data_IF_955854463690
#
_entry.id   IF_955854463690
#
_cell.length_a   1.000
_cell.length_b   1.000
_cell.length_c   1.000
_cell.angle_alpha   90.00
_cell.angle_beta   90.00
_cell.angle_gamma   90.00
#
_symmetry.space_group_name_H-M   'P 1'
#
loop_
_entity.id
_entity.type
_entity.pdbx_description
1 polymer ?
#
# COMPACT_ATOMS: atom_id res chain seq x y z
N UNK A 1 -10.77 -16.78 -11.88
CA UNK A 1 -10.14 -16.14 -11.29
C UNK A 1 -8.47 -16.47 -11.07
N UNK A 2 -7.46 -15.58 -11.36
CA UNK A 2 -6.11 -15.93 -10.73
C UNK A 2 -5.90 -15.74 -9.08
N UNK A 3 -5.61 -16.45 -8.65
CA UNK A 3 -5.54 -16.38 -7.04
C UNK A 3 -4.83 -15.24 -6.21
N UNK A 4 -4.38 -14.47 -7.22
CA UNK A 4 -3.31 -13.25 -6.16
C UNK A 4 -4.04 -12.81 -5.22
N UNK A 5 -3.23 -12.72 -4.39
CA UNK A 5 -3.61 -12.11 -3.09
C UNK A 5 -3.60 -10.85 -2.91
N UNK A 6 -4.70 -9.80 -2.26
CA UNK A 6 -4.55 -8.47 -2.44
C UNK A 6 -3.40 -8.13 -2.03
N UNK A 7 -2.23 -8.28 -1.29
CA UNK A 7 -1.47 -7.74 -1.35
C UNK A 7 -0.30 -8.01 -2.40
N UNK A 8 -0.43 -9.00 -3.36
CA UNK A 8 0.55 -9.10 -4.66
C UNK A 8 -0.21 -7.87 -5.52
N UNK A 9 -1.62 -7.95 -5.87
CA UNK A 9 -1.77 -6.68 -6.16
C UNK A 9 -1.58 -5.23 -5.88
N UNK A 10 -1.53 -5.35 -4.30
CA UNK A 10 -0.88 -4.02 -4.18
C UNK A 10 0.69 -3.64 -4.16
N UNK A 11 1.24 -4.95 -4.31
CA UNK A 11 3.13 -4.69 -4.62
C UNK A 11 2.86 -4.61 -5.87
N UNK A 12 2.01 -5.13 -7.05
CA UNK A 12 1.89 -4.89 -8.32
C UNK A 12 1.73 -3.26 -9.20
N UNK A 13 0.73 -2.84 -8.19
CA UNK A 13 0.57 -1.42 -7.77
C UNK A 13 1.65 -0.58 -7.44
N UNK A 14 2.06 -0.68 -6.82
CA UNK A 14 3.50 0.11 -6.01
C UNK A 14 4.38 0.05 -7.05
N UNK A 15 4.33 -0.76 -8.22
CA UNK A 15 5.75 -0.70 -9.29
C UNK A 15 5.19 0.19 -10.07
N UNK A 16 3.83 -0.25 -10.82
CA UNK A 16 3.19 0.53 -11.99
C UNK A 16 3.11 2.02 -11.56
N UNK A 17 2.95 2.02 -10.43
CA UNK A 17 2.95 4.16 -9.76
C UNK A 17 4.16 4.47 -9.28
N UNK A 18 4.93 4.49 -9.01
CA UNK A 18 6.06 4.90 -8.80
C UNK A 18 5.95 6.54 -8.21
N UNK A 19 5.08 7.01 -8.88
CA UNK A 19 4.44 8.66 -8.24
C UNK A 19 3.73 8.58 -7.19
N UNK A 20 3.25 7.53 -6.92
CA UNK A 20 2.12 7.85 -5.54
C UNK A 20 2.82 7.86 -3.87
N UNK A 21 4.35 7.66 -4.43
CA UNK A 21 5.08 8.03 -3.13
C UNK A 21 4.95 9.48 -3.13
N UNK A 22 5.45 10.25 -3.66
CA UNK A 22 5.60 11.68 -3.55
C UNK A 22 4.73 12.44 -2.91
N UNK A 23 3.25 12.52 -2.33
CA UNK A 23 2.78 12.53 -2.25
C UNK A 23 2.57 12.69 -0.81
N UNK A 24 2.79 11.35 -0.24
CA UNK A 24 2.07 10.53 0.77
C UNK A 24 3.25 10.70 2.29
N UNK A 25 4.45 10.86 1.80
CA UNK A 25 5.19 11.00 3.05
C UNK A 25 7.09 11.23 2.96
N UNK A 26 6.98 12.29 3.79
CA UNK A 26 8.20 13.21 3.55
C UNK A 26 9.49 12.66 4.31
N UNK A 27 9.69 11.53 3.72
CA UNK A 27 11.07 10.97 4.46
C UNK A 27 12.61 10.07 3.87
N UNK A 28 13.71 10.86 3.99
CA UNK A 28 14.48 10.50 3.22
C UNK A 28 14.28 9.21 2.49
N UNK A 29 14.68 7.56 3.74
CA UNK A 29 14.51 6.32 2.89
C UNK A 29 13.45 6.28 1.88
N UNK A 30 12.31 7.00 2.25
CA UNK A 30 10.93 6.32 1.43
C UNK A 30 11.35 7.53 -0.03
N UNK A 31 11.89 8.66 0.11
CA UNK A 31 12.20 9.20 -1.38
C UNK A 31 13.48 8.44 -2.23
N UNK A 32 14.15 7.85 -1.34
CA UNK A 32 15.28 7.11 -2.26
C UNK A 32 14.59 6.09 -2.60
N UNK A 33 13.50 4.95 -2.14
CA UNK A 33 12.85 3.29 -2.54
C UNK A 33 11.86 5.09 -4.14
N UNK A 34 11.41 5.47 -3.71
CA UNK A 34 10.73 6.25 -4.79
C UNK A 34 11.33 6.53 -5.73
N UNK A 35 12.73 7.44 -5.98
CA UNK A 35 13.93 7.57 -6.92
C UNK A 35 14.42 6.65 -7.31
N UNK A 36 14.23 5.45 -6.71
CA UNK A 36 14.85 4.37 -7.72
C UNK A 36 13.93 3.63 -8.43
N UNK A 37 12.74 3.54 -8.41
CA UNK A 37 11.69 2.79 -8.65
C UNK A 37 11.41 3.85 -9.90
N UNK A 38 11.66 5.10 -9.74
CA UNK A 38 11.13 6.14 -11.01
C UNK A 38 12.03 6.67 -11.83
N UNK A 39 13.51 6.30 -11.49
CA UNK A 39 14.54 6.21 -12.24
C UNK A 39 15.14 5.09 -12.80
N UNK A 40 13.45 4.05 -12.69
CA UNK A 40 13.89 3.19 -13.72
C UNK A 40 15.40 1.97 -13.08
N UNK A 41 15.64 2.36 -12.28
CA UNK A 41 16.94 1.41 -11.41
C UNK A 41 16.69 -0.18 -11.18
N UNK A 42 15.24 -0.02 -10.87
CA UNK A 42 14.83 -1.49 -10.06
C UNK A 42 13.55 -1.55 -10.91
N UNK A 43 13.92 -2.61 -12.44
CA UNK A 43 12.99 -3.22 -13.19
C UNK A 43 12.24 -4.33 -12.58
N UNK A 44 10.78 -4.52 -12.85
CA UNK A 44 10.26 -5.04 -12.14
C UNK A 44 10.59 -6.91 -12.74
N UNK A 45 10.55 -7.66 -12.06
CA UNK A 45 11.00 -9.10 -12.53
C UNK A 45 9.91 -9.92 -13.48
N UNK A 46 8.44 -9.05 -13.24
CA UNK A 46 7.71 -9.63 -14.03
C UNK A 46 6.88 -8.19 -14.69
N UNK A 47 6.24 -8.67 -15.92
CA UNK A 47 5.28 -7.33 -16.80
C UNK A 47 4.36 -7.35 -15.51
N UNK A 48 4.14 -5.52 -15.50
CA UNK A 48 2.91 -5.31 -14.77
C UNK A 48 1.38 -5.42 -15.79
N UNK A 49 1.13 -5.90 -15.35
CA UNK A 49 -0.42 -5.83 -15.54
C UNK A 49 -1.23 -4.19 -15.73
N UNK A 50 -0.87 -3.59 -16.78
CA UNK A 50 -1.38 -2.44 -16.79
C UNK A 50 -3.20 -1.98 -16.21
N UNK A 51 -4.30 -3.04 -16.78
CA UNK A 51 -5.49 -2.89 -16.67
C UNK A 51 -5.76 -3.26 -14.97
N UNK A 52 -4.88 -4.44 -14.41
CA UNK A 52 -5.03 -4.84 -13.28
C UNK A 52 -4.25 -3.83 -12.26
N UNK A 53 -3.38 -2.84 -12.59
CA UNK A 53 -2.62 -1.83 -11.77
C UNK A 53 -3.26 -0.62 -11.83
N UNK A 54 -4.51 -0.25 -13.05
CA UNK A 54 -5.28 0.78 -12.99
C UNK A 54 -6.70 0.78 -11.96
N UNK A 55 -6.88 -0.27 -12.00
CA UNK A 55 -8.14 -0.86 -11.19
C UNK A 55 -8.00 -0.98 -9.59
N UNK A 56 -6.48 -1.31 -9.61
CA UNK A 56 -5.95 -1.70 -7.82
C UNK A 56 -5.77 0.03 -7.77
N UNK A 57 -5.13 0.74 -8.56
CA UNK A 57 -4.72 2.18 -8.16
C UNK A 57 -5.86 3.07 -7.96
N UNK A 58 -7.04 3.11 -8.72
CA UNK A 58 -8.14 3.26 -8.08
C UNK A 58 -8.95 2.62 -6.68
N UNK A 59 -8.75 1.60 -6.58
CA UNK A 59 -9.37 1.08 -5.38
C UNK A 59 -8.58 1.63 -4.19
N UNK A 60 -6.74 1.47 -4.40
CA UNK A 60 -6.27 2.17 -3.30
C UNK A 60 -6.44 3.99 -2.92
N UNK A 61 -7.21 4.34 -3.90
CA UNK A 61 -7.10 5.85 -3.66
C UNK A 61 -8.88 6.41 -3.02
N UNK A 62 -9.67 5.13 -3.62
CA UNK A 62 -10.75 5.28 -2.32
C UNK A 62 -10.35 4.62 -1.13
N UNK A 63 -9.72 3.66 -0.68
CA UNK A 63 -9.15 3.06 0.71
C UNK A 63 -8.34 4.61 1.60
N UNK A 64 -7.73 4.79 0.64
CA UNK A 64 -7.19 6.64 1.15
C UNK A 64 -7.86 7.15 1.56
N UNK A 65 -8.52 8.10 1.23
CA UNK A 65 -9.59 8.54 1.02
C UNK A 65 -10.73 8.41 2.42
N UNK A 66 -10.95 6.76 2.36
CA UNK A 66 -11.42 6.28 3.85
C UNK A 66 -11.03 6.15 4.52
N UNK A 67 -9.48 6.25 4.59
CA UNK A 67 -8.67 6.45 6.17
C UNK A 67 -9.26 8.23 6.43
N UNK A 68 -8.90 9.04 5.62
CA UNK A 68 -8.76 10.47 5.76
C UNK A 68 -9.79 10.81 6.35
N UNK A 69 -11.54 10.14 6.34
CA UNK A 69 -12.86 10.56 6.75
C UNK A 69 -12.83 10.34 8.52
N UNK A 70 -11.81 9.37 8.95
CA UNK A 70 -11.80 8.94 9.94
C UNK A 70 -12.06 9.58 11.81
N UNK A 71 -12.96 9.35 12.16
CA UNK A 71 -13.18 9.71 13.57
C UNK A 71 -11.92 9.72 14.47
N UNK A 72 -11.26 8.77 14.79
CA UNK A 72 -9.67 8.81 15.39
C UNK A 72 -8.53 8.90 14.35
N UNK A 73 -8.31 10.47 14.10
CA UNK A 73 -7.01 10.40 13.62
C UNK A 73 -5.57 10.36 13.82
N UNK A 74 -5.38 9.47 15.01
CA UNK A 74 -4.28 9.00 15.40
C UNK A 74 -3.89 7.71 14.90
N UNK A 75 -5.05 6.94 14.74
CA UNK A 75 -5.10 5.24 14.66
C UNK A 75 -5.16 5.65 12.98
N UNK A 76 -5.73 6.69 11.83
CA UNK A 76 -6.19 7.26 10.90
C UNK A 76 -4.39 7.36 10.19
N UNK A 77 -3.67 8.09 11.14
CA UNK A 77 -2.50 7.92 10.65
C UNK A 77 -1.33 6.73 10.68
N UNK A 78 -1.71 6.40 11.71
CA UNK A 78 -0.86 5.05 11.72
C UNK A 78 -1.10 3.93 10.82
N UNK A 79 -2.42 3.79 10.50
CA UNK A 79 -2.61 2.82 9.39
C UNK A 79 -2.23 3.43 7.96
N UNK A 80 -2.26 4.99 7.66
CA UNK A 80 -1.85 5.35 6.52
C UNK A 80 -0.14 4.78 6.43
N UNK A 81 0.50 5.17 7.77
CA UNK A 81 1.62 4.95 7.54
C UNK A 81 1.96 3.38 7.57
N UNK A 82 1.37 2.25 8.10
CA UNK A 82 1.70 0.70 7.63
C UNK A 82 1.31 0.89 6.33
N UNK A 83 0.16 1.29 6.14
CA UNK A 83 -0.20 0.87 4.25
C UNK A 83 1.20 1.31 3.51
N UNK A 84 1.84 2.27 3.60
CA UNK A 84 2.84 2.86 2.94
C UNK A 84 4.03 1.81 3.16
N UNK A 85 4.42 1.52 4.48
CA UNK A 85 5.31 0.81 4.91
C UNK A 85 5.63 -0.36 4.60
N UNK A 86 4.16 -1.20 4.59
CA UNK A 86 3.45 -2.27 4.60
C UNK A 86 3.89 -2.89 2.87
N UNK A 87 2.92 -2.10 2.02
CA UNK A 87 2.14 -2.24 0.65
C UNK A 87 3.50 -1.87 -0.79
N UNK A 88 3.66 -0.16 -0.18
CA UNK A 88 4.15 0.33 -1.05
C UNK A 88 5.64 -0.17 -0.82
N UNK A 89 6.26 0.41 -0.12
CA UNK A 89 7.38 0.25 0.22
C UNK A 89 8.43 -1.20 0.53
N UNK A 90 7.28 -2.28 0.97
CA UNK A 90 7.53 -3.79 1.24
C UNK A 90 8.56 -3.62 2.47
N UNK A 91 8.31 -3.00 3.16
CA UNK A 91 9.51 -3.23 4.57
C UNK A 91 8.42 -5.01 5.38
N UNK A 92 9.12 -5.03 5.95
CA UNK A 92 8.92 -6.47 7.12
C UNK A 92 8.26 -5.76 7.87
N UNK A 93 7.43 -6.79 8.45
CA UNK A 93 6.55 -6.25 10.19
C UNK A 93 6.90 -6.08 10.99
N UNK A 94 8.52 -6.68 11.13
CA UNK A 94 9.24 -5.89 12.50
C UNK A 94 9.90 -4.65 12.09
N UNK A 95 9.93 -4.00 11.11
CA UNK A 95 10.58 -2.63 10.99
C UNK A 95 9.68 -1.85 10.57
N UNK A 96 8.30 -2.06 10.09
CA UNK A 96 7.40 -1.23 10.17
C UNK A 96 6.88 -1.29 11.95
N UNK A 97 6.84 -1.99 12.49
CA UNK A 97 6.58 -2.03 14.04
C UNK A 97 7.59 -1.45 14.73
N UNK A 98 8.64 -1.23 14.68
CA UNK A 98 9.69 -0.39 15.40
C UNK A 98 9.41 0.45 14.47
N UNK A 99 9.21 1.19 13.78
CA UNK A 99 8.89 2.70 13.04
C UNK A 99 7.52 3.05 13.47
N UNK A 100 6.35 2.30 13.47
CA UNK A 100 4.81 2.63 14.01
C UNK A 100 5.03 3.13 15.48
N UNK A 101 5.90 2.41 16.22
CA UNK A 101 6.35 2.35 17.78
C UNK A 101 5.30 1.17 18.39
N UNK A 102 4.98 0.54 17.66
CA UNK A 102 3.72 -0.69 18.10
C UNK A 102 4.33 -2.42 18.45
N UNK A 103 3.69 -2.75 18.84
CA UNK A 103 4.00 -4.06 18.87
C UNK A 103 4.27 -4.88 17.38
N UNK A 104 4.86 -6.03 17.23
CA UNK A 104 4.59 -6.86 15.72
C UNK A 104 3.21 -7.14 15.49
N UNK A 105 2.52 -7.81 16.82
CA UNK A 105 0.82 -8.58 16.36
C UNK A 105 0.04 -7.56 16.41
N UNK A 106 -0.13 -6.09 16.75
CA UNK A 106 -1.16 -4.83 16.68
C UNK A 106 -0.09 -4.68 14.77
N UNK A 107 0.51 -4.58 14.24
CA UNK A 107 0.90 -4.50 12.77
C UNK A 107 -0.22 -5.47 12.48
N UNK A 108 0.81 -7.10 12.59
CA UNK A 108 -0.11 -7.90 12.04
C UNK A 108 -1.42 -7.76 11.89
N UNK A 109 -2.49 -7.39 12.88
CA UNK A 109 -3.90 -7.27 12.83
C UNK A 109 -3.89 -5.79 12.07
N UNK A 110 -3.42 -4.88 12.23
CA UNK A 110 -3.65 -3.46 11.00
C UNK A 110 -3.41 -3.89 9.91
N UNK A 111 -2.21 -4.90 9.33
CA UNK A 111 -2.49 -5.32 8.30
C UNK A 111 -3.61 -5.92 7.62
N UNK A 112 -4.21 -6.70 8.73
CA UNK A 112 -5.16 -7.75 8.01
C UNK A 112 -6.74 -6.70 7.58
N UNK A 113 -6.53 -5.83 8.52
CA UNK A 113 -7.57 -4.53 8.55
C UNK A 113 -7.47 -4.24 7.31
N UNK A 114 -6.09 -3.78 7.06
CA UNK A 114 -6.06 -2.92 5.65
C UNK A 114 -6.00 -3.87 4.49
N UNK A 115 -5.86 -5.24 4.42
CA UNK A 115 -6.09 -6.35 3.22
C UNK A 115 -7.39 -6.26 3.15
N UNK A 116 -8.17 -6.69 3.74
CA UNK A 116 -9.53 -6.90 4.35
C UNK A 116 -10.39 -5.61 3.99
N UNK A 117 -9.97 -4.49 3.92
CA UNK A 117 -10.56 -3.22 3.50
C UNK A 117 -10.07 -3.09 2.10
N UNK A 118 -9.36 -3.11 1.61
CA UNK A 118 -8.58 -2.51 0.23
C UNK A 118 -9.22 -4.21 -0.59
N UNK A 119 -9.19 -5.35 -0.31
CA UNK A 119 -10.13 -6.34 -0.79
C UNK A 119 -11.88 -6.42 -1.11
N UNK A 120 -12.21 -5.55 -0.01
CA UNK A 120 -13.40 -5.13 -0.24
C UNK A 120 -14.09 -4.44 -1.21
N UNK A 121 -13.12 -3.29 -1.04
CA UNK A 121 -13.04 -2.02 -2.05
C UNK A 121 -12.75 -2.84 -3.62
N UNK A 122 -11.94 -3.72 -3.81
CA UNK A 122 -11.69 -4.05 -5.32
C UNK A 122 -12.53 -4.88 -5.49
N UNK A 123 -13.21 -5.86 -4.62
CA UNK A 123 -14.32 -6.98 -5.20
C UNK A 123 -15.34 -6.10 -5.68
N UNK A 124 -15.99 -5.22 -4.76
CA UNK A 124 -17.28 -3.94 -4.72
C UNK A 124 -17.14 -3.41 -6.35
N UNK A 125 -15.67 -3.37 -6.49
CA UNK A 125 -15.49 -2.19 -7.72
C UNK A 125 -15.66 -3.54 -9.28
N UNK A 126 -15.29 -4.70 -9.08
CA UNK A 126 -15.38 -5.44 -10.18
C UNK A 126 -16.78 -6.50 -10.23
N UNK A 127 -17.62 -6.05 -9.53
CA UNK A 127 -18.89 -6.67 -9.54
C UNK A 127 -20.02 -5.63 -9.93
N UNK A 128 -19.31 -4.20 -10.04
CA UNK A 128 -20.20 -3.01 -11.05
C UNK A 128 -20.04 -3.05 -12.37
#
# INVERSE_FOLDING_TARGET
MSELGIRELLWEWSIAYPERAGDAVSWPRMAAFGREMVSGHRVSPLPVNEERAQVTDATVLVYLNAITMRRDREKAELERLVFWLRYYYRWELQDVARKVKKSKPWVEKMCQIVEATVEAFYLARNAA
#
